data_IF_139024908646
#
_entry.id   IF_139024908646
#
_cell.length_a   1.000
_cell.length_b   1.000
_cell.length_c   1.000
_cell.angle_alpha   90.00
_cell.angle_beta   90.00
_cell.angle_gamma   90.00
#
_symmetry.space_group_name_H-M   'P 1'
#
loop_
_entity.id
_entity.type
_entity.pdbx_description
1 polymer ?
#
# COMPACT_ATOMS: atom_id res chain seq x y z
N UNK A 1 65.85 112.26 21.59
CA UNK A 1 67.33 111.64 21.69
C UNK A 1 67.04 110.81 22.77
N UNK A 2 67.51 109.75 22.24
CA UNK A 2 67.88 108.56 23.56
C UNK A 2 67.16 107.40 22.68
N UNK A 3 67.93 106.72 21.77
CA UNK A 3 67.78 105.65 21.23
C UNK A 3 68.14 104.04 21.85
N UNK A 4 67.22 103.48 21.59
CA UNK A 4 67.51 101.84 21.40
C UNK A 4 68.50 101.16 22.22
N UNK A 5 68.40 99.74 22.86
CA UNK A 5 68.51 98.44 21.69
C UNK A 5 68.01 97.33 22.27
N UNK A 6 67.89 96.35 21.25
CA UNK A 6 66.87 94.90 21.85
C UNK A 6 67.43 93.91 22.22
N UNK A 7 66.59 92.75 22.78
CA UNK A 7 66.65 91.95 23.19
C UNK A 7 66.09 90.58 22.54
N UNK A 8 66.95 89.92 21.76
CA UNK A 8 66.37 88.44 21.29
C UNK A 8 67.26 87.88 22.32
N UNK A 9 66.30 86.91 22.37
CA UNK A 9 66.19 85.48 22.60
C UNK A 9 65.55 84.88 22.22
N UNK A 10 65.36 84.11 21.32
CA UNK A 10 64.15 83.22 20.50
C UNK A 10 64.41 81.86 21.34
N UNK A 11 63.10 81.30 20.64
CA UNK A 11 62.54 79.93 19.96
C UNK A 11 62.19 80.17 18.92
N UNK A 12 62.48 79.62 17.65
CA UNK A 12 61.65 79.93 16.48
C UNK A 12 61.07 78.24 16.63
N UNK A 13 59.74 78.15 17.17
CA UNK A 13 58.99 76.87 17.14
C UNK A 13 58.27 76.15 15.35
N UNK A 14 59.28 75.38 15.05
CA UNK A 14 58.71 74.81 13.90
C UNK A 14 57.27 74.36 13.66
N UNK A 15 56.42 74.25 12.75
CA UNK A 15 55.14 73.74 12.55
C UNK A 15 54.52 72.29 13.33
N UNK A 16 53.79 72.71 14.23
CA UNK A 16 53.21 71.51 14.72
C UNK A 16 52.71 70.23 14.14
N UNK A 17 53.63 69.17 14.45
CA UNK A 17 53.34 67.61 13.84
C UNK A 17 51.99 67.44 14.52
N UNK A 18 50.79 67.02 13.85
CA UNK A 18 49.70 66.82 13.89
C UNK A 18 49.81 64.80 14.86
N UNK A 19 49.23 64.72 15.39
CA UNK A 19 49.13 63.79 16.28
C UNK A 19 48.78 62.23 15.44
N UNK A 20 49.37 61.43 15.64
CA UNK A 20 49.10 59.95 14.52
C UNK A 20 47.44 59.46 14.81
N UNK A 21 46.90 59.21 13.79
CA UNK A 21 45.62 59.17 13.50
C UNK A 21 45.36 57.89 14.57
N UNK A 22 45.21 57.48 15.42
CA UNK A 22 44.66 56.13 15.84
C UNK A 22 43.55 55.64 15.26
N UNK A 23 43.59 54.68 13.93
CA UNK A 23 42.59 53.53 13.25
C UNK A 23 42.09 52.49 14.33
N UNK A 24 41.13 53.17 14.24
CA UNK A 24 39.98 52.17 15.40
C UNK A 24 39.35 50.89 14.40
N UNK A 25 40.26 49.84 14.05
CA UNK A 25 39.72 48.34 13.27
C UNK A 25 38.71 48.14 14.49
N UNK A 26 37.38 48.80 14.27
CA UNK A 26 36.16 47.53 14.41
C UNK A 26 36.22 46.05 14.29
N UNK A 27 36.72 45.19 14.75
CA UNK A 27 36.42 43.81 14.08
C UNK A 27 34.68 43.77 14.15
N UNK A 28 34.19 43.88 12.98
CA UNK A 28 32.76 43.29 12.72
C UNK A 28 32.93 42.32 12.79
N UNK A 29 31.98 41.91 13.44
CA UNK A 29 31.79 40.30 13.86
C UNK A 29 31.23 40.32 12.79
N UNK A 30 31.15 39.02 12.10
CA UNK A 30 30.26 38.32 10.71
C UNK A 30 29.19 37.79 12.01
N UNK A 31 28.37 38.84 11.69
CA UNK A 31 27.02 38.61 12.13
C UNK A 31 26.07 38.20 11.33
N UNK A 32 25.50 37.38 10.64
CA UNK A 32 24.62 36.97 9.75
C UNK A 32 23.28 37.72 10.62
N UNK A 33 22.59 38.65 9.65
CA UNK A 33 21.91 39.98 10.28
C UNK A 33 21.42 41.12 9.47
N UNK A 34 20.78 41.55 8.77
CA UNK A 34 19.80 42.02 8.11
C UNK A 34 20.77 43.31 7.34
N UNK A 35 20.76 43.33 5.51
CA UNK A 35 20.93 43.94 5.23
C UNK A 35 20.05 45.72 5.36
N UNK A 36 20.64 46.53 6.62
CA UNK A 36 20.37 47.57 6.30
C UNK A 36 20.87 48.95 5.90
N UNK A 37 21.50 49.01 4.68
CA UNK A 37 21.73 50.76 4.16
C UNK A 37 21.14 50.81 2.84
N UNK A 38 20.45 51.97 2.97
CA UNK A 38 19.95 52.02 1.50
C UNK A 38 17.95 51.86 1.61
N UNK A 39 17.37 52.65 1.29
CA UNK A 39 16.09 52.56 1.08
C UNK A 39 14.75 51.83 2.11
N UNK A 40 14.09 52.59 3.10
CA UNK A 40 13.01 51.94 4.06
C UNK A 40 11.93 52.13 3.39
N UNK A 41 11.83 52.63 2.07
CA UNK A 41 10.36 52.02 1.62
C UNK A 41 10.20 50.44 1.00
N UNK A 42 10.76 49.83 0.65
CA UNK A 42 11.07 48.34 0.19
C UNK A 42 11.27 47.52 1.07
N UNK A 43 11.52 47.25 2.32
CA UNK A 43 12.35 46.65 3.52
C UNK A 43 11.06 45.75 4.44
N UNK A 44 9.83 46.31 4.56
CA UNK A 44 8.59 45.67 4.39
C UNK A 44 8.41 44.71 4.03
N UNK A 45 8.08 44.50 2.51
CA UNK A 45 7.65 43.43 1.81
C UNK A 45 8.52 42.29 1.97
N UNK A 46 9.63 42.43 2.13
CA UNK A 46 10.49 41.04 2.14
C UNK A 46 10.52 40.42 3.57
N UNK A 47 10.19 41.13 4.69
CA UNK A 47 10.19 40.62 5.86
C UNK A 47 8.82 39.32 5.83
N UNK A 48 8.27 40.60 5.36
CA UNK A 48 6.78 40.02 4.97
C UNK A 48 6.15 38.58 4.43
N UNK A 49 6.75 38.75 2.92
CA UNK A 49 7.22 37.62 2.32
C UNK A 49 7.66 35.92 2.91
N UNK A 50 8.91 36.42 3.89
CA UNK A 50 10.07 35.83 4.51
C UNK A 50 8.98 34.94 5.36
N UNK A 51 8.58 35.92 5.98
CA UNK A 51 7.64 35.66 7.75
C UNK A 51 6.54 34.47 6.70
N UNK A 52 5.60 35.19 5.72
CA UNK A 52 4.85 34.06 5.01
C UNK A 52 5.47 32.72 4.47
N UNK A 53 6.24 32.96 3.87
CA UNK A 53 7.05 31.53 3.51
C UNK A 53 7.35 30.84 4.45
N UNK A 54 8.33 30.98 5.51
CA UNK A 54 8.13 29.72 6.89
C UNK A 54 7.38 29.60 7.39
N UNK A 55 5.50 30.18 7.53
CA UNK A 55 4.49 29.47 7.72
C UNK A 55 3.87 28.99 7.32
N UNK A 56 4.14 28.86 5.61
CA UNK A 56 3.74 27.76 4.80
C UNK A 56 4.17 26.97 4.57
N UNK A 57 6.21 27.08 4.89
CA UNK A 57 6.86 25.66 5.18
C UNK A 57 6.41 24.97 6.66
N UNK A 58 6.69 25.72 7.80
CA UNK A 58 6.07 24.96 8.41
C UNK A 58 4.68 24.36 8.49
N UNK A 59 3.60 25.14 8.24
CA UNK A 59 2.38 24.99 7.71
C UNK A 59 2.44 22.74 7.04
N UNK A 60 3.03 23.06 5.77
CA UNK A 60 3.64 21.91 5.43
C UNK A 60 4.37 20.65 5.90
N UNK A 61 5.31 21.47 6.78
CA UNK A 61 5.36 20.21 7.52
C UNK A 61 4.92 19.50 8.74
N UNK A 62 3.61 20.07 8.70
CA UNK A 62 3.08 19.83 10.04
C UNK A 62 1.47 18.87 9.69
N UNK A 63 1.19 19.45 8.01
CA UNK A 63 0.36 18.72 7.48
C UNK A 63 1.44 17.05 6.95
N UNK A 64 2.59 17.33 6.54
CA UNK A 64 3.10 15.88 5.84
C UNK A 64 3.39 15.30 7.42
N UNK A 65 3.71 15.59 8.29
CA UNK A 65 3.87 14.55 9.71
C UNK A 65 2.58 13.89 9.96
N UNK A 66 1.25 14.85 9.76
CA UNK A 66 0.05 14.45 9.68
C UNK A 66 -0.16 13.04 8.93
N UNK A 67 -0.18 13.58 7.94
CA UNK A 67 0.06 12.79 6.83
C UNK A 67 0.38 11.23 6.94
N UNK A 68 1.76 11.39 7.87
CA UNK A 68 3.11 10.33 7.51
C UNK A 68 2.19 9.50 8.59
N UNK A 69 1.18 10.07 9.62
CA UNK A 69 0.46 9.27 10.84
C UNK A 69 -0.22 8.93 10.52
N UNK A 70 -1.32 9.14 9.80
CA UNK A 70 -2.36 8.59 9.05
C UNK A 70 -1.96 7.43 7.98
N UNK A 71 -1.04 7.58 7.41
CA UNK A 71 -0.48 6.66 6.91
C UNK A 71 -0.18 5.47 7.37
N UNK A 72 1.21 5.55 8.62
CA UNK A 72 1.35 4.46 9.18
C UNK A 72 0.22 4.02 10.17
N UNK A 73 -0.89 4.80 10.15
CA UNK A 73 -1.71 3.96 11.31
C UNK A 73 -2.82 3.20 10.08
N UNK A 74 -3.23 3.44 9.09
CA UNK A 74 -3.95 3.25 8.40
C UNK A 74 -3.32 2.15 6.67
N UNK A 75 -1.94 1.76 7.10
CA UNK A 75 -1.67 0.69 5.81
C UNK A 75 -2.00 -0.35 6.49
N UNK A 76 -2.43 -0.74 5.08
CA UNK A 76 -3.11 -1.83 4.21
C UNK A 76 -2.48 -2.75 4.51
N UNK A 77 -2.72 -4.13 5.25
CA UNK A 77 -2.45 -5.14 5.25
C UNK A 77 -3.23 -6.12 4.30
N UNK A 78 -2.39 -7.26 3.49
CA UNK A 78 -2.95 -8.11 2.52
C UNK A 78 -3.94 -9.07 3.11
N UNK A 79 -5.49 -9.06 2.97
CA UNK A 79 -6.30 -9.70 3.09
C UNK A 79 -5.52 -11.21 2.58
N UNK A 80 -6.02 -12.60 3.77
CA UNK A 80 -5.29 -13.73 3.80
C UNK A 80 -6.52 -14.67 3.40
N UNK A 81 -6.22 -15.68 1.90
CA UNK A 81 -7.50 -16.05 1.60
C UNK A 81 -6.67 -18.03 1.35
N UNK A 82 -7.93 -18.53 1.90
CA UNK A 82 -7.11 -20.34 2.18
C UNK A 82 -8.21 -21.05 1.95
N UNK A 83 -8.15 -21.65 1.38
CA UNK A 83 -9.24 -23.11 1.05
C UNK A 83 -8.83 -23.81 2.28
N UNK A 84 -9.60 -24.18 3.01
CA UNK A 84 -9.54 -24.78 4.35
C UNK A 84 -9.95 -26.86 4.21
N UNK A 85 -10.73 -26.37 3.06
CA UNK A 85 -11.85 -27.85 2.54
C UNK A 85 -12.51 -27.68 1.48
N UNK A 86 -11.98 -29.26 0.81
CA UNK A 86 -12.56 -29.04 -0.48
C UNK A 86 -12.62 -30.91 -0.54
N UNK A 87 -14.04 -30.85 -1.24
CA UNK A 87 -15.06 -32.30 -0.89
C UNK A 87 -15.07 -32.80 -2.38
N UNK A 88 -14.82 -33.11 -3.23
CA UNK A 88 -15.63 -33.70 -4.87
C UNK A 88 -16.09 -35.23 -4.76
N UNK A 89 -17.59 -34.77 -4.92
CA UNK A 89 -18.51 -35.99 -4.29
C UNK A 89 -18.31 -36.81 -5.88
N UNK A 90 -18.82 -36.18 -7.03
CA UNK A 90 -18.78 -36.35 -8.61
C UNK A 90 -17.82 -35.68 -8.90
N UNK A 91 -17.58 -36.26 -10.41
CA UNK A 91 -16.79 -35.29 -11.13
C UNK A 91 -16.34 -36.99 -12.58
N UNK A 92 -17.20 -36.31 -13.38
CA UNK A 92 -17.36 -37.32 -14.67
C UNK A 92 -17.71 -36.77 -16.16
N UNK A 93 -16.78 -37.21 -16.78
CA UNK A 93 -16.68 -36.49 -18.43
C UNK A 93 -17.22 -37.94 -19.04
N UNK A 94 -18.50 -37.16 -19.64
CA UNK A 94 -18.73 -38.35 -20.91
C UNK A 94 -18.18 -37.92 -22.04
N UNK A 95 -18.56 -38.97 -22.58
CA UNK A 95 -18.69 -38.89 -24.85
C UNK A 95 -18.47 -37.81 -25.07
N UNK A 96 -19.70 -36.75 -25.25
CA UNK A 96 -20.15 -36.36 -25.49
C UNK A 96 -19.30 -35.21 -24.84
N UNK A 97 -18.32 -34.83 -23.93
CA UNK A 97 -17.50 -33.75 -23.76
C UNK A 97 -18.32 -33.39 -22.30
N UNK A 98 -19.56 -33.97 -21.86
CA UNK A 98 -20.20 -33.38 -21.09
C UNK A 98 -20.04 -33.63 -19.38
N UNK A 99 -19.30 -32.83 -18.69
CA UNK A 99 -18.65 -32.86 -17.21
C UNK A 99 -19.32 -32.51 -16.41
N UNK A 100 -20.14 -33.92 -15.76
CA UNK A 100 -20.65 -33.66 -14.49
C UNK A 100 -19.90 -33.61 -13.15
N UNK A 101 -20.37 -32.91 -12.47
CA UNK A 101 -19.33 -32.44 -11.16
C UNK A 101 -20.44 -31.56 -10.15
N UNK A 102 -19.79 -32.10 -8.82
CA UNK A 102 -20.45 -31.91 -7.99
C UNK A 102 -19.38 -31.63 -6.57
N UNK A 103 -18.93 -30.40 -6.54
CA UNK A 103 -17.94 -29.77 -5.55
C UNK A 103 -17.90 -29.06 -4.97
N UNK A 104 -17.62 -29.42 -4.07
CA UNK A 104 -17.96 -28.67 -2.10
C UNK A 104 -16.54 -27.82 -1.77
N UNK A 105 -16.53 -26.77 -1.77
CA UNK A 105 -15.58 -25.74 -1.15
C UNK A 105 -15.76 -24.95 0.00
N UNK A 106 -14.89 -25.31 1.22
CA UNK A 106 -15.09 -24.16 2.35
C UNK A 106 -13.59 -23.68 1.89
N UNK A 107 -13.71 -22.11 2.30
CA UNK A 107 -12.74 -21.13 2.04
C UNK A 107 -12.88 -19.95 3.43
N UNK A 108 -11.43 -19.86 4.03
CA UNK A 108 -11.43 -19.04 4.92
C UNK A 108 -10.62 -17.73 4.25
N UNK A 109 -11.34 -16.60 4.69
CA UNK A 109 -10.86 -15.20 4.25
C UNK A 109 -10.56 -15.12 5.69
N UNK A 110 -9.11 -14.12 6.02
CA UNK A 110 -8.69 -13.41 7.21
C UNK A 110 -8.40 -12.32 7.25
N UNK A 111 -9.33 -10.93 7.25
CA UNK A 111 -8.83 -9.46 7.45
C UNK A 111 -8.02 -9.32 8.85
N UNK A 112 -6.29 -9.22 8.62
CA UNK A 112 -5.32 -8.79 9.77
C UNK A 112 -5.53 -7.47 9.97
N UNK A 113 -6.19 -7.19 9.41
CA UNK A 113 -6.31 -5.09 9.86
C UNK A 113 -6.97 -4.77 11.10
N UNK A 114 -6.19 -3.91 11.53
CA UNK A 114 -6.97 -4.03 12.81
C UNK A 114 -7.99 -2.43 12.28
N UNK A 115 -8.20 -1.81 12.18
CA UNK A 115 -8.81 -0.22 11.82
C UNK A 115 -9.52 -0.42 10.39
N UNK A 116 -9.29 -1.29 9.18
CA UNK A 116 -9.85 -1.56 8.27
C UNK A 116 -11.05 -2.99 7.87
N UNK A 117 -12.34 -2.05 8.27
CA UNK A 117 -13.18 -3.28 7.51
C UNK A 117 -13.56 -3.49 6.24
N UNK A 118 -13.74 -4.79 5.30
CA UNK A 118 -14.05 -4.94 4.68
C UNK A 118 -15.81 -5.35 3.79
N UNK A 119 -16.23 -5.29 2.80
CA UNK A 119 -17.19 -5.24 2.59
C UNK A 119 -16.97 -5.83 1.27
N UNK A 120 -17.50 -7.41 1.46
CA UNK A 120 -17.48 -7.94 0.29
C UNK A 120 -19.13 -8.21 -0.51
N UNK A 121 -18.89 -7.26 -1.16
CA UNK A 121 -20.50 -6.82 -2.26
C UNK A 121 -20.58 -8.00 -2.90
N UNK A 122 -19.95 -8.91 -3.94
CA UNK A 122 -20.35 -10.12 -4.77
C UNK A 122 -18.64 -10.42 -4.33
N UNK A 123 -19.04 -11.97 -4.30
CA UNK A 123 -18.05 -13.54 -4.13
C UNK A 123 -18.72 -14.26 -5.30
N UNK A 124 -18.24 -14.62 -6.47
CA UNK A 124 -18.12 -15.58 -7.34
C UNK A 124 -17.17 -16.65 -7.19
N UNK A 125 -17.39 -17.58 -7.23
CA UNK A 125 -16.46 -18.46 -7.23
C UNK A 125 -16.42 -19.61 -8.42
N UNK A 126 -15.88 -19.65 -8.76
CA UNK A 126 -15.16 -20.55 -10.24
C UNK A 126 -14.80 -21.59 -10.28
N UNK A 127 -15.07 -22.98 -10.71
CA UNK A 127 -14.28 -23.78 -10.90
C UNK A 127 -13.68 -24.32 -12.23
N UNK A 128 -12.48 -24.31 -12.40
CA UNK A 128 -11.57 -25.04 -13.82
C UNK A 128 -11.27 -26.18 -13.77
N UNK A 129 -10.86 -26.75 -14.52
CA UNK A 129 -10.22 -27.96 -15.11
C UNK A 129 -8.98 -27.65 -15.93
N UNK A 130 -7.88 -27.61 -15.80
CA UNK A 130 -7.20 -26.83 -16.76
C UNK A 130 -7.55 -25.20 -17.33
N UNK A 131 -7.76 -24.75 -17.85
CA UNK A 131 -7.71 -23.57 -18.43
C UNK A 131 -9.78 -23.62 -19.11
N UNK A 132 -10.21 -24.90 -18.73
CA UNK A 132 -11.61 -24.84 -19.24
C UNK A 132 -12.97 -24.36 -17.20
N UNK A 133 -13.57 -24.09 -17.76
CA UNK A 133 -14.64 -23.44 -16.92
C UNK A 133 -15.43 -24.29 -16.65
N UNK A 134 -16.00 -25.38 -15.76
CA UNK A 134 -16.60 -26.63 -15.41
C UNK A 134 -18.49 -25.94 -15.17
N UNK A 135 -17.46 -24.92 -14.09
CA UNK A 135 -19.02 -24.08 -12.83
C UNK A 135 -18.65 -22.92 -12.02
N UNK A 136 -19.62 -22.48 -11.78
CA UNK A 136 -19.51 -21.27 -10.96
C UNK A 136 -20.84 -21.07 -9.92
N UNK A 137 -20.49 -20.66 -8.57
CA UNK A 137 -22.17 -20.55 -7.56
C UNK A 137 -21.10 -19.43 -6.61
N UNK A 138 -22.70 -18.40 -6.44
CA UNK A 138 -22.39 -17.29 -5.31
C UNK A 138 -22.27 -17.39 -4.19
N UNK A 139 -21.77 -16.51 -3.33
CA UNK A 139 -21.70 -16.66 -2.39
C UNK A 139 -22.77 -15.48 -1.93
N UNK A 140 -23.11 -15.25 -0.57
CA UNK A 140 -24.26 -14.19 0.00
C UNK A 140 -22.92 -12.84 0.42
N UNK A 141 -23.57 -11.68 -0.02
CA UNK A 141 -22.62 -10.40 0.40
C UNK A 141 -22.50 -10.30 1.63
N UNK A 142 -20.98 -10.24 2.54
CA UNK A 142 -20.86 -10.01 3.77
C UNK A 142 -20.53 -8.73 4.41
N UNK A 143 -20.49 -8.59 5.64
CA UNK A 143 -19.03 -7.40 5.89
C UNK A 143 -18.06 -8.29 6.98
N UNK A 144 -16.65 -8.15 6.95
CA UNK A 144 -16.37 -8.33 8.04
C UNK A 144 -15.10 -7.11 8.53
N UNK A 145 -15.30 -7.25 9.93
CA UNK A 145 -14.96 -6.51 10.83
C UNK A 145 -13.44 -6.42 10.45
N UNK A 146 -12.98 -5.97 11.75
CA UNK A 146 -11.24 -5.48 12.07
C UNK A 146 -10.76 -7.28 12.66
N UNK A 147 -9.70 -7.67 12.43
CA UNK A 147 -8.87 -8.52 12.85
C UNK A 147 -10.08 -10.05 13.02
N UNK A 148 -10.59 -10.23 11.86
CA UNK A 148 -11.56 -11.27 11.95
C UNK A 148 -11.18 -12.05 11.00
N UNK A 149 -11.61 -13.57 11.11
CA UNK A 149 -11.83 -14.52 9.98
C UNK A 149 -13.06 -15.18 10.00
N UNK A 150 -13.24 -15.59 8.75
CA UNK A 150 -14.67 -15.67 8.21
C UNK A 150 -14.36 -17.09 7.17
N UNK A 151 -14.96 -17.82 7.98
CA UNK A 151 -15.27 -19.20 6.96
C UNK A 151 -16.69 -19.26 6.01
N UNK A 152 -16.08 -20.03 4.94
CA UNK A 152 -17.19 -19.06 3.37
C UNK A 152 -17.49 -20.56 3.07
N UNK A 153 -18.49 -21.32 3.13
CA UNK A 153 -19.12 -22.58 2.37
C UNK A 153 -19.26 -21.98 1.23
N UNK A 154 -19.29 -22.94 0.07
CA UNK A 154 -19.94 -22.59 -1.24
C UNK A 154 -20.15 -24.39 -1.78
N UNK A 155 -21.31 -25.06 -2.70
CA UNK A 155 -21.32 -26.20 -3.44
C UNK A 155 -21.15 -25.57 -5.07
N UNK A 156 -20.59 -26.31 -5.50
CA UNK A 156 -20.66 -26.54 -7.00
C UNK A 156 -20.62 -27.29 -7.92
N UNK A 157 -22.42 -27.33 -8.35
CA UNK A 157 -22.88 -28.87 -8.67
C UNK A 157 -23.35 -28.49 -10.12
N UNK A 158 -23.05 -29.23 -10.88
CA UNK A 158 -23.75 -29.14 -12.35
C UNK A 158 -23.52 -30.03 -13.68
N UNK A 159 -24.08 -29.46 -14.53
CA UNK A 159 -22.95 -30.47 -15.47
C UNK A 159 -23.06 -29.01 -16.83
N UNK A 160 -22.04 -29.37 -17.37
CA UNK A 160 -21.38 -28.62 -18.48
C UNK A 160 -20.07 -29.27 -19.32
N UNK A 161 -20.58 -28.19 -20.89
CA UNK A 161 -19.57 -29.10 -22.08
C UNK A 161 -18.11 -28.46 -21.71
N UNK A 162 -17.18 -29.45 -21.18
CA UNK A 162 -15.63 -28.87 -21.07
C UNK A 162 -14.95 -29.58 -22.45
N UNK A 163 -14.70 -28.57 -23.37
CA UNK A 163 -13.49 -29.29 -24.14
C UNK A 163 -12.08 -28.86 -23.84
N UNK A 164 -11.66 -30.18 -23.17
CA UNK A 164 -9.87 -30.58 -22.96
C UNK A 164 -9.20 -30.60 -23.95
N UNK A 165 -8.16 -29.92 -23.99
CA UNK A 165 -6.74 -30.13 -25.05
C UNK A 165 -6.13 -31.13 -24.91
N UNK A 166 -5.39 -31.83 -25.77
CA UNK A 166 -4.84 -33.03 -25.75
C UNK A 166 -3.80 -33.13 -24.34
N UNK A 167 -3.11 -32.17 -23.92
CA UNK A 167 -2.57 -31.98 -22.72
C UNK A 167 -3.51 -32.14 -22.02
N UNK A 168 -4.83 -31.36 -21.25
CA UNK A 168 -5.40 -31.36 -20.43
C UNK A 168 -6.53 -32.81 -20.17
N UNK A 169 -6.47 -33.63 -21.16
CA UNK A 169 -6.82 -34.44 -21.76
C UNK A 169 -6.25 -36.15 -20.81
N UNK A 170 -4.77 -35.91 -21.31
CA UNK A 170 -3.77 -36.82 -20.29
C UNK A 170 -3.62 -36.28 -18.99
N UNK A 171 -3.61 -35.60 -18.62
CA UNK A 171 -3.49 -35.07 -17.27
C UNK A 171 -5.25 -35.52 -16.38
N UNK A 172 -6.19 -35.47 -16.96
CA UNK A 172 -7.65 -36.06 -16.72
C UNK A 172 -7.58 -37.51 -16.92
N UNK A 173 -6.52 -38.48 -17.69
CA UNK A 173 -6.55 -39.53 -17.61
C UNK A 173 -5.80 -40.24 -16.33
N UNK A 174 -4.97 -39.38 -15.97
CA UNK A 174 -3.68 -39.31 -15.05
C UNK A 174 -4.69 -39.59 -13.31
N UNK A 175 -5.38 -37.55 -13.60
CA UNK A 175 -6.18 -37.77 -12.54
C UNK A 175 -7.06 -38.73 -12.31
N UNK A 176 -7.83 -39.40 -13.24
CA UNK A 176 -9.17 -40.64 -13.21
C UNK A 176 -8.41 -41.58 -12.53
N UNK A 177 -7.24 -41.91 -12.70
CA UNK A 177 -6.26 -43.21 -12.48
C UNK A 177 -6.28 -43.06 -10.93
N UNK A 178 -5.42 -41.97 -10.67
CA UNK A 178 -5.25 -41.54 -8.90
C UNK A 178 -6.19 -41.37 -8.19
N UNK A 179 -7.01 -40.60 -8.48
CA UNK A 179 -8.44 -40.39 -7.79
C UNK A 179 -8.49 -38.82 -7.37
N UNK A 180 -7.03 -38.51 -7.48
CA UNK A 180 -6.93 -37.19 -7.13
C UNK A 180 -6.99 -36.19 -8.27
N UNK A 181 -8.31 -35.40 -8.16
CA UNK A 181 -7.93 -34.25 -9.22
C UNK A 181 -7.36 -32.94 -8.87
N UNK A 182 -6.94 -32.15 -9.88
CA UNK A 182 -6.29 -31.12 -10.25
C UNK A 182 -7.25 -29.65 -10.66
N UNK A 183 -7.94 -29.36 -9.77
CA UNK A 183 -8.52 -28.35 -10.40
C UNK A 183 -8.45 -26.42 -9.53
N UNK A 184 -8.57 -25.93 -10.57
CA UNK A 184 -8.28 -24.57 -9.98
C UNK A 184 -9.68 -23.65 -10.05
N UNK A 185 -9.83 -23.38 -8.78
CA UNK A 185 -10.84 -22.11 -8.05
C UNK A 185 -10.33 -21.06 -7.99
N UNK A 186 -10.85 -20.27 -8.82
CA UNK A 186 -10.85 -18.49 -9.17
C UNK A 186 -11.79 -17.80 -8.51
N UNK A 187 -11.89 -17.45 -7.37
CA UNK A 187 -12.51 -16.36 -6.83
C UNK A 187 -12.48 -14.63 -7.33
N UNK A 188 -13.75 -14.32 -7.90
CA UNK A 188 -14.26 -12.67 -8.75
C UNK A 188 -14.75 -11.96 -7.68
N UNK A 189 -14.06 -11.38 -6.69
CA UNK A 189 -14.62 -10.78 -5.60
C UNK A 189 -15.10 -9.16 -5.91
N UNK A 190 -15.64 -8.39 -5.28
CA UNK A 190 -16.66 -7.12 -5.73
C UNK A 190 -16.06 -6.47 -4.06
N UNK A 191 -14.90 -5.78 -3.68
CA UNK A 191 -14.76 -5.30 -2.39
C UNK A 191 -15.25 -3.95 -1.97
N UNK A 192 -15.06 -3.55 -0.96
CA UNK A 192 -14.95 -2.41 -0.45
C UNK A 192 -14.42 -2.03 0.76
N UNK A 193 -13.46 -0.92 1.03
CA UNK A 193 -12.45 -1.19 2.49
C UNK A 193 -13.44 0.12 3.07
N UNK A 194 -13.37 -0.12 4.90
CA UNK A 194 -14.48 0.99 5.44
C UNK A 194 -13.34 0.87 6.33
N UNK A 195 -13.12 2.37 5.97
CA UNK A 195 -11.42 3.25 7.43
C UNK A 195 -12.64 4.40 7.89
N UNK A 196 -12.70 3.41 9.21
CA UNK A 196 -13.88 4.60 10.29
C UNK A 196 -15.20 4.72 9.90
N UNK A 197 -15.74 5.82 9.73
CA UNK A 197 -16.63 6.08 8.53
C UNK A 197 -16.32 6.62 7.52
N UNK A 198 -15.42 6.67 6.99
CA UNK A 198 -15.42 6.20 5.80
C UNK A 198 -15.36 5.25 4.69
N UNK A 199 -16.07 5.15 3.85
CA UNK A 199 -16.06 3.85 2.57
C UNK A 199 -15.29 4.28 1.77
N UNK A 200 -14.02 3.24 1.18
CA UNK A 200 -13.07 3.39 -0.32
C UNK A 200 -13.97 3.25 -1.42
N UNK A 201 -13.63 3.29 -2.27
CA UNK A 201 -13.97 3.06 -3.80
C UNK A 201 -14.35 1.68 -3.86
N UNK A 202 -15.09 0.98 -4.87
CA UNK A 202 -15.39 -0.70 -5.07
C UNK A 202 -13.60 -1.65 -5.71
N UNK A 203 -13.05 -2.01 -5.13
CA UNK A 203 -12.34 -3.02 -5.81
C UNK A 203 -12.77 -4.42 -6.22
N UNK A 204 -12.03 -4.90 -7.44
CA UNK A 204 -12.31 -6.41 -8.00
C UNK A 204 -10.92 -6.98 -8.05
N UNK A 205 -10.56 -7.51 -7.05
CA UNK A 205 -9.51 -8.19 -7.02
C UNK A 205 -9.94 -10.14 -7.67
N UNK A 206 -8.87 -10.80 -7.73
CA UNK A 206 -9.01 -11.80 -8.38
C UNK A 206 -8.37 -13.12 -7.57
N UNK A 207 -8.81 -14.00 -7.22
CA UNK A 207 -8.18 -14.39 -6.50
C UNK A 207 -7.95 -16.04 -7.15
N UNK A 208 -6.75 -17.19 -7.50
CA UNK A 208 -6.45 -18.32 -7.64
C UNK A 208 -5.94 -19.14 -6.67
N UNK A 209 -6.86 -20.63 -6.86
CA UNK A 209 -6.56 -21.35 -5.57
C UNK A 209 -6.21 -22.84 -6.38
N UNK A 210 -5.27 -23.39 -6.34
CA UNK A 210 -5.05 -24.74 -7.40
C UNK A 210 -4.84 -25.33 -5.99
N UNK A 211 -5.79 -26.70 -6.24
CA UNK A 211 -6.47 -27.53 -5.46
C UNK A 211 -5.91 -29.00 -6.07
N UNK A 212 -5.51 -29.57 -5.14
CA UNK A 212 -5.71 -31.25 -5.37
C UNK A 212 -6.75 -31.72 -4.32
N UNK A 213 -7.93 -32.34 -5.38
CA UNK A 213 -9.09 -32.68 -4.33
C UNK A 213 -9.19 -34.81 -5.14
N UNK A 214 -9.31 -35.01 -3.36
CA UNK A 214 -9.64 -36.30 -3.85
C UNK A 214 -10.84 -36.44 -4.46
N UNK A 215 -11.09 -37.93 -4.91
CA UNK A 215 -12.76 -38.43 -4.85
C UNK A 215 -13.24 -38.89 -4.51
N UNK A 216 -14.42 -38.78 -3.22
CA UNK A 216 -15.10 -39.02 -2.21
C UNK A 216 -15.36 -40.66 -2.83
N UNK A 217 -15.56 -41.38 -3.54
CA UNK A 217 -16.08 -42.39 -3.67
C UNK A 217 -15.10 -43.54 -4.19
N UNK A 218 -13.66 -42.95 -4.79
CA UNK A 218 -12.44 -44.30 -4.69
C UNK A 218 -12.38 -44.44 -3.33
N UNK A 219 -12.49 -45.76 -2.97
CA UNK A 219 -11.74 -46.19 -1.90
C UNK A 219 -10.28 -46.45 -1.82
N UNK A 220 -10.01 -45.85 -2.74
CA UNK A 220 -8.38 -45.89 -2.65
C UNK A 220 -7.53 -44.86 -2.41
N UNK A 221 -7.91 -44.06 -1.40
CA UNK A 221 -6.64 -43.29 -0.32
C UNK A 221 -7.86 -43.22 1.00
N UNK A 222 -8.35 -43.91 1.54
CA UNK A 222 -8.21 -43.76 2.91
C UNK A 222 -7.42 -42.63 4.23
N UNK A 223 -6.53 -42.25 3.16
CA UNK A 223 -4.99 -41.38 4.02
C UNK A 223 -5.11 -40.09 3.08
N UNK A 224 -5.58 -39.50 1.96
CA UNK A 224 -5.17 -38.04 1.76
C UNK A 224 -6.36 -37.60 1.86
N UNK A 225 -6.52 -36.74 3.06
CA UNK A 225 -6.90 -35.47 3.45
C UNK A 225 -6.29 -34.30 2.81
N UNK A 226 -7.40 -33.44 2.58
CA UNK A 226 -7.45 -32.27 1.61
C UNK A 226 -6.18 -31.17 2.81
N UNK A 227 -5.18 -30.80 2.06
CA UNK A 227 -4.39 -29.86 2.70
C UNK A 227 -4.92 -28.85 2.67
N UNK A 228 -5.02 -27.77 3.29
CA UNK A 228 -5.14 -26.26 3.43
C UNK A 228 -4.30 -25.68 2.44
N UNK A 229 -4.87 -25.42 1.39
CA UNK A 229 -4.09 -24.15 0.33
C UNK A 229 -4.05 -22.85 0.53
N UNK A 230 -3.06 -22.23 0.30
CA UNK A 230 -3.14 -21.01 0.50
C UNK A 230 -3.02 -20.78 -0.92
N UNK A 231 -4.30 -18.97 -0.99
CA UNK A 231 -4.77 -18.96 -2.54
C UNK A 231 -3.58 -17.57 -2.59
N UNK A 232 -3.72 -17.29 -4.24
CA UNK A 232 -2.50 -16.48 -4.52
C UNK A 232 -3.61 -15.50 -4.78
N UNK A 233 -3.09 -13.84 -4.78
CA UNK A 233 -4.44 -12.81 -5.08
C UNK A 233 -4.16 -11.94 -5.56
N UNK A 234 -4.50 -12.02 -7.05
CA UNK A 234 -4.08 -11.03 -7.99
C UNK A 234 -4.74 -9.31 -8.05
N UNK A 235 -4.41 -8.96 -7.74
CA UNK A 235 -5.10 -7.27 -7.56
C UNK A 235 -5.54 -6.34 -9.09
#
# INVERSE_FOLDING_TARGET
>A
MGDRQPHLNGAYYGPSIPPPTKTSHSHGRRGGGCCCLGDCLGCCGCCILSVIFNILIALAIVVGIAALIIWLIFRPNAIKFHVTDAKLTQFTLGTDNNLRYNLDLNFTIRNPNRRIGVYYDQIEVRGYYGDQRFGASNVSPFYQGHKNTTVVGTNIVGQSLVVLNGGDRGDFEEDVKSGIYRIDAKLRLKIRFKFGLIKSWKFKPKIRCDLKVPLSTSNATSEFQFQRTKCDVDF
#
